data_IF_016205926667
#
_entry.id   IF_016205926667
#
_cell.length_a   1.000
_cell.length_b   1.000
_cell.length_c   1.000
_cell.angle_alpha   90.00
_cell.angle_beta   90.00
_cell.angle_gamma   90.00
#
_symmetry.space_group_name_H-M   'P 1'
#
loop_
_entity.id
_entity.type
_entity.pdbx_description
1 polymer ?
#
# COMPACT_ATOMS: atom_id res chain seq x y z
N UNK A 1 -10.07 -8.41 62.17
CA UNK A 1 -9.35 -8.72 61.01
C UNK A 1 -9.44 -8.45 59.76
N UNK A 2 -9.65 -7.52 58.87
CA UNK A 2 -9.65 -7.31 57.61
C UNK A 2 -8.77 -6.05 56.84
N UNK A 3 -7.81 -6.57 56.38
CA UNK A 3 -6.40 -5.52 56.06
C UNK A 3 -5.57 -6.01 54.59
N UNK A 4 -5.85 -6.63 54.16
CA UNK A 4 -4.98 -7.48 52.92
C UNK A 4 -5.55 -7.04 51.42
N UNK A 5 -6.53 -6.67 50.74
CA UNK A 5 -7.16 -6.81 49.97
C UNK A 5 -6.44 -5.46 48.94
N UNK A 6 -6.65 -4.14 49.43
CA UNK A 6 -6.33 -2.70 48.82
C UNK A 6 -5.15 -3.01 47.62
N UNK A 7 -3.58 -3.44 48.10
CA UNK A 7 -2.19 -3.61 47.67
C UNK A 7 -2.22 -4.50 46.33
N UNK A 8 -2.96 -5.70 46.36
CA UNK A 8 -2.95 -6.62 45.06
C UNK A 8 -3.42 -5.84 43.61
N UNK A 9 -4.94 -5.12 44.17
CA UNK A 9 -5.79 -4.06 42.92
C UNK A 9 -4.82 -3.18 42.54
N UNK A 10 -3.98 -2.50 43.12
CA UNK A 10 -3.26 -1.65 42.91
C UNK A 10 -2.16 -1.80 42.14
N UNK A 11 -1.12 -2.98 42.77
CA UNK A 11 -0.25 -3.21 41.12
C UNK A 11 -0.55 -4.04 40.34
N UNK A 12 -1.98 -4.34 40.00
CA UNK A 12 -2.08 -5.23 39.19
C UNK A 12 -2.36 -4.15 37.87
N UNK A 13 -3.20 -2.74 38.03
CA UNK A 13 -3.27 -1.54 37.71
C UNK A 13 -2.11 -1.25 37.30
N UNK A 14 -1.05 -1.22 37.80
CA UNK A 14 0.40 -0.52 37.61
C UNK A 14 1.06 -1.07 36.05
N UNK A 15 0.98 -2.95 36.46
CA UNK A 15 1.26 -3.73 35.36
C UNK A 15 0.49 -3.55 33.92
N UNK A 16 -0.63 -2.99 34.11
CA UNK A 16 -1.37 -2.96 32.81
C UNK A 16 -0.93 -1.52 31.81
N UNK A 17 -0.28 -0.56 32.66
CA UNK A 17 -0.03 1.00 32.31
C UNK A 17 1.36 0.47 31.32
N UNK A 18 2.08 -0.43 31.46
CA UNK A 18 3.30 -0.39 31.12
C UNK A 18 3.29 -0.86 29.21
N UNK A 19 2.33 -1.40 29.21
CA UNK A 19 2.04 -1.87 28.00
C UNK A 19 1.99 -1.04 26.67
N UNK A 20 1.71 0.44 26.75
CA UNK A 20 1.72 1.65 25.81
C UNK A 20 3.20 1.22 25.09
N UNK A 21 3.32 0.13 24.10
CA UNK A 21 4.00 0.14 23.22
C UNK A 21 4.20 1.30 22.24
N UNK A 22 5.41 2.00 22.49
CA UNK A 22 6.06 2.49 21.48
C UNK A 22 5.78 2.30 20.28
N UNK A 23 4.72 2.81 19.55
CA UNK A 23 4.97 2.16 18.22
C UNK A 23 4.96 3.39 17.21
N UNK A 24 6.45 3.46 17.01
CA UNK A 24 7.26 4.36 16.53
C UNK A 24 6.46 4.79 15.22
N UNK A 25 5.84 5.81 14.76
CA UNK A 25 5.03 6.50 13.74
C UNK A 25 6.19 5.83 12.54
N UNK A 26 6.73 5.16 11.77
CA UNK A 26 7.08 5.20 10.51
C UNK A 26 6.63 6.40 9.93
N UNK A 27 7.28 7.46 9.71
CA UNK A 27 7.79 9.17 9.25
C UNK A 27 7.62 8.45 7.76
N UNK A 28 6.74 8.38 6.71
CA UNK A 28 6.77 8.02 5.62
C UNK A 28 7.52 9.10 3.93
N UNK A 29 8.16 9.23 3.85
CA UNK A 29 9.03 9.94 2.99
C UNK A 29 7.96 10.84 1.89
N UNK A 30 8.92 11.92 0.98
CA UNK A 30 8.27 12.35 0.31
C UNK A 30 7.64 11.49 -1.10
N UNK A 31 6.94 11.96 -1.84
CA UNK A 31 6.63 11.62 -3.51
C UNK A 31 7.54 11.51 -3.99
N UNK A 32 8.16 11.15 -4.78
CA UNK A 32 9.22 11.61 -5.84
C UNK A 32 9.40 10.73 -7.21
N UNK A 33 8.68 11.88 -8.08
CA UNK A 33 8.41 11.40 -9.48
C UNK A 33 9.18 10.57 -10.24
N UNK A 34 9.15 9.73 -10.44
CA UNK A 34 10.07 8.91 -11.47
C UNK A 34 10.07 9.42 -12.71
N UNK A 35 10.92 10.25 -13.30
CA UNK A 35 10.42 11.01 -14.84
C UNK A 35 11.09 10.45 -15.74
N UNK A 36 11.60 8.83 -15.46
CA UNK A 36 11.81 7.94 -16.38
C UNK A 36 11.61 6.39 -16.19
N UNK A 37 10.12 5.77 -15.86
CA UNK A 37 10.56 4.49 -15.52
C UNK A 37 10.84 3.75 -16.80
N UNK A 38 11.60 2.68 -16.42
CA UNK A 38 11.97 1.60 -17.48
C UNK A 38 11.00 0.93 -17.45
N UNK A 39 11.10 0.37 -19.11
CA UNK A 39 10.47 -0.19 -19.57
C UNK A 39 9.63 -1.23 -18.74
N UNK A 40 10.82 -1.97 -18.52
CA UNK A 40 10.39 -3.50 -17.26
C UNK A 40 9.39 -2.50 -16.13
N UNK A 41 9.20 -1.54 -15.95
CA UNK A 41 9.18 -1.41 -14.75
C UNK A 41 7.42 -0.52 -15.11
N UNK A 42 7.02 -0.32 -16.04
CA UNK A 42 5.84 0.12 -17.66
C UNK A 42 5.17 -1.78 -17.29
N UNK A 43 5.62 -2.42 -17.75
CA UNK A 43 5.39 -3.64 -18.02
C UNK A 43 4.83 -4.33 -17.17
N UNK A 44 5.52 -4.15 -15.85
CA UNK A 44 5.23 -5.05 -14.24
C UNK A 44 3.66 -4.19 -14.37
N UNK A 45 3.71 -3.13 -14.08
CA UNK A 45 2.61 -2.79 -13.79
C UNK A 45 1.53 -2.81 -14.63
N UNK A 46 1.29 -2.34 -16.02
CA UNK A 46 0.46 -2.76 -16.99
C UNK A 46 0.05 -4.55 -16.86
N UNK A 47 1.04 -5.06 -16.67
CA UNK A 47 0.45 -6.59 -16.23
C UNK A 47 -0.18 -6.58 -15.18
N UNK A 48 0.01 -6.15 -13.88
CA UNK A 48 -0.68 -6.20 -12.47
C UNK A 48 -1.82 -5.44 -12.92
N UNK A 49 -1.88 -4.12 -13.55
CA UNK A 49 -3.26 -3.20 -13.79
C UNK A 49 -4.17 -3.82 -14.09
N UNK A 50 -3.63 -4.55 -15.72
CA UNK A 50 -4.65 -5.29 -16.39
C UNK A 50 -5.30 -6.32 -15.60
N UNK A 51 -4.64 -7.39 -14.61
CA UNK A 51 -4.54 -8.62 -14.26
C UNK A 51 -6.03 -8.28 -13.17
N UNK A 52 -5.51 -7.02 -12.16
CA UNK A 52 -6.39 -6.20 -11.20
C UNK A 52 -7.54 -5.83 -11.56
N UNK A 53 -7.72 -5.07 -12.52
CA UNK A 53 -8.11 -4.07 -13.06
C UNK A 53 -9.68 -4.51 -14.30
N UNK A 54 -9.38 -5.58 -14.99
CA UNK A 54 -9.70 -6.35 -15.91
C UNK A 54 -11.49 -6.13 -15.97
N UNK A 55 -12.32 -6.31 -15.08
CA UNK A 55 -13.40 -6.40 -14.65
C UNK A 55 -14.15 -5.16 -14.70
N UNK A 56 -13.45 -4.07 -14.87
CA UNK A 56 -13.94 -2.68 -14.71
C UNK A 56 -13.18 -1.54 -16.28
N UNK A 57 -12.06 -2.06 -16.52
CA UNK A 57 -10.86 -1.56 -17.07
C UNK A 57 -10.47 -2.93 -17.99
N UNK A 58 -10.73 -3.33 -18.85
CA UNK A 58 -10.75 -4.48 -19.72
C UNK A 58 -9.19 -4.48 -20.10
N UNK A 59 -8.68 -2.96 -21.01
CA UNK A 59 -7.88 -2.17 -21.18
C UNK A 59 -6.76 -1.43 -20.54
N UNK A 60 -5.48 -1.57 -20.50
CA UNK A 60 -4.53 -0.88 -19.92
C UNK A 60 -3.62 -0.44 -21.10
N UNK A 61 -3.92 1.08 -21.88
CA UNK A 61 -3.34 1.29 -23.22
C UNK A 61 -2.15 2.15 -22.82
N UNK A 62 -1.87 2.33 -21.43
CA UNK A 62 -0.41 3.60 -21.44
C UNK A 62 -0.45 3.34 -19.77
N UNK A 63 0.71 3.70 -19.46
CA UNK A 63 0.94 4.48 -18.56
C UNK A 63 1.81 5.68 -18.70
N UNK A 64 1.32 6.64 -17.77
CA UNK A 64 1.52 8.22 -18.37
C UNK A 64 2.61 8.68 -17.28
N UNK A 65 2.42 8.17 -16.01
CA UNK A 65 3.30 9.18 -14.84
C UNK A 65 3.53 7.70 -13.57
N UNK A 66 4.32 7.65 -13.31
CA UNK A 66 4.61 6.77 -11.75
C UNK A 66 5.41 7.63 -10.41
N UNK A 67 4.76 8.15 -9.25
CA UNK A 67 5.45 8.44 -8.44
C UNK A 67 5.73 7.62 -7.32
N UNK A 68 6.60 7.64 -6.85
CA UNK A 68 6.93 6.11 -5.43
C UNK A 68 7.53 6.87 -4.35
N UNK A 69 6.74 6.50 -3.65
CA UNK A 69 6.95 7.32 -1.58
C UNK A 69 7.78 5.92 -1.23
N UNK A 70 8.82 5.72 -0.66
CA UNK A 70 9.48 5.02 0.15
C UNK A 70 8.94 4.70 1.56
N UNK A 71 8.49 3.69 2.34
CA UNK A 71 8.24 3.27 3.87
C UNK A 71 8.42 2.25 4.37
N UNK A 72 7.67 1.06 4.76
CA UNK A 72 7.91 -0.15 4.87
C UNK A 72 8.39 -0.89 3.72
N UNK A 73 8.41 -0.40 2.60
CA UNK A 73 7.95 -1.11 1.35
C UNK A 73 8.43 0.40 0.43
N UNK A 74 7.78 -0.13 -0.77
CA UNK A 74 7.18 0.80 -1.59
C UNK A 74 5.93 1.43 -1.93
N UNK A 75 5.64 2.88 -2.06
CA UNK A 75 3.97 2.97 -2.37
C UNK A 75 4.25 3.74 -3.55
N UNK A 76 3.21 3.37 -4.84
CA UNK A 76 3.30 3.64 -6.02
C UNK A 76 2.03 4.31 -6.44
N UNK A 77 2.21 5.42 -7.06
CA UNK A 77 1.39 6.07 -7.23
C UNK A 77 1.25 6.06 -9.06
N UNK A 78 0.86 5.21 -10.13
CA UNK A 78 0.77 5.06 -11.27
C UNK A 78 -0.43 5.62 -12.06
N UNK A 79 -0.36 6.29 -12.91
CA UNK A 79 -1.34 7.62 -13.41
C UNK A 79 -1.62 6.53 -14.90
N UNK A 80 -2.48 6.04 -15.58
CA UNK A 80 -2.54 5.19 -17.01
C UNK A 80 -3.54 5.56 -17.26
N UNK A 81 -3.74 5.36 -18.85
CA UNK A 81 -4.82 5.73 -19.72
C UNK A 81 -5.60 4.16 -19.67
N UNK A 82 -6.50 4.10 -19.81
CA UNK A 82 -7.68 2.57 -19.68
C UNK A 82 -8.63 3.05 -20.42
N UNK A 83 -9.11 1.46 -20.93
CA UNK A 83 -10.29 1.56 -21.43
C UNK A 83 -11.41 0.84 -21.03
N UNK A 84 -12.31 1.28 -20.02
CA UNK A 84 -13.77 0.91 -19.69
C UNK A 84 -14.30 0.00 -20.00
N UNK A 85 -15.05 -0.93 -19.52
CA UNK A 85 -16.19 -1.58 -20.11
C UNK A 85 -17.28 -0.64 -21.52
N UNK A 86 -17.37 0.21 -21.76
CA UNK A 86 -18.33 0.79 -22.58
C UNK A 86 -17.19 1.18 -23.49
N UNK A 87 -15.97 0.61 -23.91
CA UNK A 87 -14.92 1.50 -24.78
C UNK A 87 -14.58 2.91 -24.59
N UNK A 88 -14.79 3.21 -23.36
CA UNK A 88 -14.48 4.85 -23.33
C UNK A 88 -12.70 4.45 -22.72
N UNK A 89 -12.28 5.25 -23.28
CA UNK A 89 -11.22 6.00 -22.69
C UNK A 89 -10.88 7.08 -21.17
N UNK A 90 -10.88 6.01 -20.27
CA UNK A 90 -10.46 6.47 -19.26
C UNK A 90 -8.89 6.84 -18.67
N UNK A 91 -8.69 7.81 -17.75
CA UNK A 91 -7.39 7.85 -16.89
C UNK A 91 -7.91 7.74 -15.76
N UNK A 92 -6.48 6.57 -14.83
CA UNK A 92 -7.27 6.15 -13.69
C UNK A 92 -5.73 6.55 -13.33
N UNK A 93 -5.49 6.50 -11.69
CA UNK A 93 -4.80 6.67 -10.51
C UNK A 93 -5.09 5.61 -9.91
N UNK A 94 -3.73 4.50 -10.21
CA UNK A 94 -3.92 3.37 -9.00
C UNK A 94 -2.85 3.69 -7.92
N UNK A 95 -2.79 3.54 -7.17
CA UNK A 95 -2.28 2.89 -5.91
C UNK A 95 -1.92 1.92 -5.46
N UNK A 96 -0.40 1.10 -5.85
CA UNK A 96 0.25 -0.14 -5.65
C UNK A 96 1.39 -0.01 -4.30
N UNK A 97 1.18 -1.08 -3.57
CA UNK A 97 2.08 -1.28 -2.70
C UNK A 97 2.77 -2.10 -3.35
N UNK A 98 4.36 -2.35 -3.16
CA UNK A 98 5.05 -3.50 -3.01
C UNK A 98 5.90 -3.23 -1.37
N UNK A 99 5.65 -4.52 -0.79
CA UNK A 99 6.67 -4.93 0.43
C UNK A 99 7.88 -4.94 0.42
N UNK A 100 8.70 -4.91 1.27
CA UNK A 100 10.02 -5.61 1.35
C UNK A 100 10.40 -7.19 0.81
N UNK A 101 11.67 -6.94 0.68
CA UNK A 101 11.81 -8.42 0.21
C UNK A 101 11.40 -9.74 1.08
N UNK A 102 11.65 -9.64 2.14
CA UNK A 102 11.33 -10.45 3.27
C UNK A 102 10.11 -10.43 4.01
N UNK A 103 9.36 -9.41 3.84
CA UNK A 103 7.82 -9.27 3.96
C UNK A 103 7.31 -10.11 3.07
N UNK A 104 7.92 -10.43 1.80
CA UNK A 104 6.69 -11.49 0.93
C UNK A 104 6.94 -13.12 1.67
N UNK A 105 5.90 -13.35 1.83
CA UNK A 105 5.65 -14.82 2.35
C UNK A 105 5.51 -15.74 1.20
N UNK A 106 5.76 -16.86 1.22
CA UNK A 106 5.44 -17.92 0.23
C UNK A 106 3.93 -17.75 -0.63
N UNK A 107 4.23 -17.81 -1.85
CA UNK A 107 2.42 -17.26 -2.59
C UNK A 107 1.85 -15.99 -2.59
N UNK A 108 2.47 -15.37 -1.98
CA UNK A 108 2.19 -14.14 -2.02
C UNK A 108 2.21 -12.76 -3.09
N UNK A 109 1.72 -12.32 -3.89
CA UNK A 109 1.80 -11.55 -5.36
C UNK A 109 2.78 -10.07 -4.54
N UNK A 110 4.20 -10.28 -5.51
CA UNK A 110 4.89 -9.13 -5.08
C UNK A 110 4.30 -7.69 -5.20
N UNK A 111 3.01 -7.21 -5.60
CA UNK A 111 2.34 -5.91 -5.43
C UNK A 111 1.06 -6.30 -5.20
N UNK A 112 0.27 -5.38 -3.99
CA UNK A 112 -0.85 -5.08 -3.75
C UNK A 112 -1.83 -3.78 -3.83
N UNK A 113 -2.75 -4.00 -4.74
CA UNK A 113 -3.19 -2.81 -5.71
C UNK A 113 -3.89 -1.80 -4.42
N UNK A 114 -4.04 -0.91 -3.36
CA UNK A 114 -4.83 -0.67 -2.37
C UNK A 114 -5.40 0.49 -2.65
N UNK A 115 -5.66 1.29 -4.29
CA UNK A 115 -6.95 1.86 -3.92
C UNK A 115 -6.83 2.43 -6.09
N UNK A 116 -7.77 2.63 -6.75
CA UNK A 116 -7.97 2.67 -7.42
C UNK A 116 -9.03 4.26 -8.18
N UNK A 117 -8.35 5.31 -8.58
CA UNK A 117 -9.56 6.52 -8.96
C UNK A 117 -9.46 6.74 -10.00
N UNK A 118 -10.41 7.01 -10.83
CA UNK A 118 -10.74 7.66 -12.02
C UNK A 118 -10.05 9.08 -12.10
N UNK A 119 -9.57 9.42 -12.85
CA UNK A 119 -9.61 11.31 -13.06
C UNK A 119 -9.86 12.14 -13.60
#
# INVERSE_FOLDING_TARGET
MFQRSSTAILLLLIACLMMIGFTSAVIPGGFSHNKKPSAKRIAKFTSFLSSKLAAKYPTITQIIDIQQQVVAGVMYKVTALAIDSNGQEKTIKATIFEPLPHAIQAGQSKLQLKDVKEL
#
